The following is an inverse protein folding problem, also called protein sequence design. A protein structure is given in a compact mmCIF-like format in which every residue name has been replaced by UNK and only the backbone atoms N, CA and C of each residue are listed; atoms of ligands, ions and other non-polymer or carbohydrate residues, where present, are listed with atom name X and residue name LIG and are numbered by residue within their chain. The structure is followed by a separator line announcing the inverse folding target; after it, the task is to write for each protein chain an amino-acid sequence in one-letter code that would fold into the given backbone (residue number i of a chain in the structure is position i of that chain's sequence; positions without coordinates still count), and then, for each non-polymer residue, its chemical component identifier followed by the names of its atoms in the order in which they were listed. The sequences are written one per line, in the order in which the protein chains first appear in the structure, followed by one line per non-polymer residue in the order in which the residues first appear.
data_IF_370597468162
#
_entry.id   IF_370597468162
#
_cell.length_a   1.000
_cell.length_b   1.000
_cell.length_c   1.000
_cell.angle_alpha   90.00
_cell.angle_beta   90.00
_cell.angle_gamma   90.00
#
_symmetry.space_group_name_H-M   'P 1'
#
loop_
_entity.id
_entity.type
_entity.pdbx_description
1 polymer ?
#
# COMPACT_ATOMS: atom_id res chain seq x y z
N UNK A 1 9.12 17.45 5.35
CA UNK A 1 9.76 16.94 4.03
C UNK A 1 8.52 15.51 4.18
N UNK A 2 8.19 15.46 2.78
CA UNK A 2 7.83 14.61 2.87
C UNK A 2 8.20 13.24 2.31
N UNK A 3 7.80 12.39 3.20
CA UNK A 3 8.38 10.82 3.35
C UNK A 3 7.42 10.24 2.38
N UNK A 4 7.58 9.17 1.62
CA UNK A 4 6.89 8.44 1.19
C UNK A 4 6.61 7.11 1.27
N UNK A 5 6.18 6.02 0.94
CA UNK A 5 6.03 4.21 1.31
C UNK A 5 6.62 3.79 0.26
N UNK A 6 7.71 2.81 -0.13
CA UNK A 6 7.79 2.14 -1.10
C UNK A 6 7.84 0.63 -0.60
N UNK A 7 8.03 -0.47 -1.75
CA UNK A 7 8.16 -1.35 -1.50
C UNK A 7 9.51 -2.14 -1.77
N UNK A 8 10.01 -2.96 -1.56
CA UNK A 8 11.54 -3.47 -1.75
C UNK A 8 11.21 -4.89 -2.90
N UNK A 9 11.78 -5.07 -3.74
CA UNK A 9 11.27 -5.93 -4.71
C UNK A 9 12.43 -7.06 -4.57
N UNK A 10 12.16 -7.74 -5.34
CA UNK A 10 12.65 -9.40 -5.50
C UNK A 10 14.03 -9.14 -5.97
N UNK A 11 14.44 -7.67 -7.16
CA UNK A 11 15.70 -7.32 -7.58
C UNK A 11 16.96 -6.61 -6.29
N UNK A 12 16.12 -6.44 -5.39
CA UNK A 12 16.45 -5.39 -4.03
C UNK A 12 18.11 -6.23 -3.73
N UNK A 13 18.75 -5.46 -3.63
CA UNK A 13 20.20 -6.20 -2.72
C UNK A 13 19.62 -6.35 -0.92
N UNK A 14 20.06 -7.33 -0.28
CA UNK A 14 19.87 -7.38 0.94
C UNK A 14 20.30 -5.62 1.92
N UNK A 15 20.53 -4.72 1.63
CA UNK A 15 21.19 -3.60 2.00
C UNK A 15 20.36 -2.64 0.84
N UNK A 16 19.01 -1.75 1.42
CA UNK A 16 18.68 -0.26 0.88
C UNK A 16 19.10 0.95 1.91
N UNK A 17 19.85 1.62 1.52
CA UNK A 17 19.83 3.31 2.65
C UNK A 17 20.48 2.71 3.31
N UNK A 18 21.42 1.55 3.26
CA UNK A 18 22.14 1.17 4.90
C UNK A 18 21.78 0.50 5.43
N UNK A 19 20.12 0.17 5.19
CA UNK A 19 19.73 -0.76 6.50
C UNK A 19 19.49 -1.89 5.42
N UNK A 20 19.07 -3.31 6.50
CA UNK A 20 18.70 -4.20 6.30
C UNK A 20 17.30 -4.38 5.74
N UNK A 21 17.12 -4.92 4.05
CA UNK A 21 16.14 -5.08 3.80
C UNK A 21 15.78 -6.44 3.06
N UNK A 22 14.14 -6.45 2.88
CA UNK A 22 14.53 -7.77 2.37
C UNK A 22 12.79 -8.37 1.34
N UNK A 23 12.98 -8.43 0.36
CA UNK A 23 11.81 -8.81 -0.69
C UNK A 23 10.42 -8.64 0.24
N UNK A 24 9.64 -7.38 -0.32
CA UNK A 24 8.02 -7.19 0.38
C UNK A 24 8.36 -6.11 1.50
N UNK A 25 9.65 -5.91 1.69
CA UNK A 25 9.47 -5.29 2.92
C UNK A 25 9.42 -3.73 2.48
N UNK A 26 8.43 -2.80 3.34
CA UNK A 26 7.89 -1.48 3.53
C UNK A 26 8.93 -0.54 3.51
N UNK A 27 9.34 0.26 3.03
CA UNK A 27 10.39 1.61 3.52
C UNK A 27 9.85 2.44 3.13
N UNK A 28 9.52 3.51 4.34
CA UNK A 28 9.67 5.19 4.56
C UNK A 28 10.69 5.93 4.50
N UNK A 29 11.12 6.41 2.90
CA UNK A 29 12.13 7.62 2.44
C UNK A 29 11.45 8.40 2.67
N UNK A 30 12.61 9.32 1.84
CA UNK A 30 12.20 10.61 1.41
C UNK A 30 12.33 10.74 -0.16
N UNK A 31 11.65 12.05 -1.01
CA UNK A 31 11.74 10.93 -2.65
C UNK A 31 13.48 11.34 -3.09
N UNK A 32 14.51 11.58 -2.28
CA UNK A 32 15.91 12.19 -2.75
C UNK A 32 16.41 10.95 -2.27
N UNK A 33 16.26 10.23 -0.86
CA UNK A 33 16.82 9.02 -1.20
C UNK A 33 16.62 7.88 -1.94
N UNK A 34 14.63 7.88 -1.72
CA UNK A 34 14.08 6.72 -2.66
C UNK A 34 14.93 6.69 -4.39
N UNK A 35 15.43 8.03 -4.74
CA UNK A 35 15.30 7.97 -6.09
C UNK A 35 16.60 6.80 -6.72
N UNK A 36 17.59 6.84 -5.79
CA UNK A 36 19.08 5.92 -6.72
C UNK A 36 18.05 4.47 -6.73
N UNK A 37 17.34 3.83 -5.99
CA UNK A 37 16.93 2.87 -5.13
C UNK A 37 15.50 2.81 -6.44
N UNK A 38 14.83 3.42 -6.89
CA UNK A 38 13.82 3.15 -8.03
C UNK A 38 14.04 3.26 -9.17
N UNK A 39 15.87 4.06 -9.69
CA UNK A 39 15.94 4.15 -10.82
C UNK A 39 16.85 2.47 -10.95
N UNK A 40 17.59 2.21 -10.16
CA UNK A 40 17.99 0.66 -9.98
C UNK A 40 16.35 -0.27 -10.23
N UNK A 41 15.26 0.19 -10.12
CA UNK A 41 13.86 -0.78 -10.11
C UNK A 41 13.99 -1.99 -8.30
N UNK A 42 15.22 -1.25 -7.72
CA UNK A 42 15.11 -2.65 -6.30
C UNK A 42 13.73 -1.87 -5.28
N UNK A 43 13.31 -0.58 -5.72
CA UNK A 43 12.10 0.00 -4.71
C UNK A 43 10.74 0.33 -5.68
N UNK A 44 9.69 -0.16 -5.44
CA UNK A 44 8.57 0.66 -5.42
C UNK A 44 7.57 1.43 -5.04
N UNK A 45 7.32 2.76 -5.88
CA UNK A 45 6.67 3.14 -4.87
C UNK A 45 4.98 2.80 -4.41
N UNK A 46 4.41 2.79 -3.58
CA UNK A 46 3.02 2.20 -3.20
C UNK A 46 2.51 3.37 -2.92
N UNK A 47 2.04 3.20 -4.13
CA UNK A 47 1.19 4.06 -3.70
C UNK A 47 -0.61 4.04 -3.12
N UNK A 48 -1.10 5.00 -2.03
CA UNK A 48 -1.91 4.59 -0.78
C UNK A 48 -2.56 4.77 -2.12
N UNK A 49 -3.30 3.25 -2.24
CA UNK A 49 -4.61 2.59 -2.55
C UNK A 49 -5.12 2.95 -1.70
N UNK A 50 -6.18 3.75 -0.64
CA UNK A 50 -7.29 3.90 0.21
C UNK A 50 -7.36 2.12 0.19
N UNK A 51 -6.88 0.99 0.84
CA UNK A 51 -7.88 -0.49 0.78
C UNK A 51 -9.27 0.35 0.90
N UNK A 52 -10.43 0.53 0.22
CA UNK A 52 -11.32 0.34 0.30
C UNK A 52 -11.71 -0.74 1.00
N UNK A 53 -11.67 -0.46 2.40
CA UNK A 53 -12.37 -1.64 3.05
C UNK A 53 -13.79 -2.26 2.92
N UNK A 54 -13.91 -2.99 1.91
CA UNK A 54 -15.75 -3.26 1.73
C UNK A 54 -15.86 -3.21 3.08
N UNK A 55 -16.38 -2.23 3.57
CA UNK A 55 -18.05 -2.53 4.24
C UNK A 55 -18.93 -2.54 3.42
N UNK A 56 -19.11 -4.59 3.10
CA UNK A 56 -20.28 -4.59 2.87
C UNK A 56 -20.91 -4.73 4.57
N UNK A 57 -21.52 -3.76 4.39
CA UNK A 57 -22.38 -3.78 5.52
C UNK A 57 -23.91 -3.50 4.38
N UNK A 58 -23.69 -4.87 3.41
CA UNK A 58 -25.14 -5.39 3.35
C UNK A 58 -26.43 -5.71 4.18
N UNK A 59 -26.72 -4.40 4.54
CA UNK A 59 -28.20 -4.27 5.33
C UNK A 59 -28.56 -3.03 3.81
N UNK A 60 -29.68 -2.84 3.57
CA UNK A 60 -31.19 -3.36 3.97
C UNK A 60 -31.59 -4.24 3.53
N UNK A 61 -32.28 -5.38 4.78
CA UNK A 61 -33.54 -6.14 4.29
C UNK A 61 -34.63 -5.32 4.58
N UNK A 62 -35.06 -4.63 3.23
CA UNK A 62 -36.04 -3.96 2.65
C UNK A 62 -37.66 -5.14 2.93
N UNK A 63 -37.88 -4.86 3.70
CA UNK A 63 -39.44 -5.67 3.78
C UNK A 63 -40.25 -4.77 3.97
N UNK A 64 -40.33 -3.80 3.03
CA UNK A 64 -42.00 -2.91 3.39
C UNK A 64 -43.00 -3.79 3.50
N UNK A 65 -43.98 -3.77 4.37
CA UNK A 65 -45.23 -4.64 4.84
C UNK A 65 -46.33 -5.02 3.49
N UNK A 66 -46.64 -6.17 3.77
CA UNK A 66 -47.76 -5.53 3.45
C UNK A 66 -49.14 -6.41 4.66
N UNK A 67 -49.98 -5.64 4.89
CA UNK A 67 -50.97 -5.52 6.31
C UNK A 67 -52.03 -5.46 4.80
N UNK A 68 -52.94 -6.62 5.12
CA UNK A 68 -53.92 -6.41 4.42
C UNK A 68 -55.08 -7.61 4.91
N UNK A 69 -56.08 -7.46 5.73
CA UNK A 69 -57.50 -7.90 6.44
C UNK A 69 -57.02 -9.54 6.85
#
# INVERSE_FOLDING_TARGET
MDTKLYRVTAAAPARLFGRRAGEGDLLTLTEREARFEVDQGWIEEVADTPTAVVMGSDGPGLSFGTLTE
#
